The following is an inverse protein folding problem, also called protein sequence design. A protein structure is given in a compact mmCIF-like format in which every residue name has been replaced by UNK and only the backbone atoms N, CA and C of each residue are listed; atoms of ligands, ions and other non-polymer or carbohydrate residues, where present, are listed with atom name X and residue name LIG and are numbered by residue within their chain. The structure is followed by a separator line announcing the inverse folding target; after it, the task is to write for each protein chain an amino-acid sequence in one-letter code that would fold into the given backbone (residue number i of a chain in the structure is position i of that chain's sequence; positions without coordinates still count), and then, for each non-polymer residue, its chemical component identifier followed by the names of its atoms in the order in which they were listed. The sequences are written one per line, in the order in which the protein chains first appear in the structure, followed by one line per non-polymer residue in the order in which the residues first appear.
data_IF_300393369893
#
_entry.id   IF_300393369893
#
_cell.length_a   1.000
_cell.length_b   1.000
_cell.length_c   1.000
_cell.angle_alpha   90.00
_cell.angle_beta   90.00
_cell.angle_gamma   90.00
#
_symmetry.space_group_name_H-M   'P 1'
#
loop_
_entity.id
_entity.type
_entity.pdbx_description
1 polymer ?
#
# COMPACT_ATOMS: atom_id res chain seq x y z
N UNK A 1 -37.89 -8.13 -12.64
CA UNK A 1 -37.03 -7.20 -11.93
C UNK A 1 -35.98 -8.71 -11.03
N UNK A 2 -34.99 -8.71 -12.02
CA UNK A 2 -33.70 -9.98 -11.41
C UNK A 2 -32.83 -9.29 -10.93
N UNK A 3 -32.49 -8.64 -9.74
CA UNK A 3 -31.59 -7.94 -9.07
C UNK A 3 -30.56 -8.78 -9.09
N UNK A 4 -29.35 -8.71 -10.37
CA UNK A 4 -28.06 -9.79 -9.82
C UNK A 4 -27.20 -9.22 -9.04
N UNK A 5 -27.08 -10.27 -7.31
CA UNK A 5 -25.87 -9.60 -6.87
C UNK A 5 -24.65 -10.03 -7.34
N UNK A 6 -23.87 -9.22 -7.33
CA UNK A 6 -22.52 -9.56 -7.78
C UNK A 6 -22.12 -10.46 -6.65
N UNK A 7 -21.82 -11.30 -6.28
CA UNK A 7 -21.31 -12.57 -5.53
C UNK A 7 -20.11 -12.12 -6.03
N UNK A 8 -18.88 -11.77 -4.94
CA UNK A 8 -17.83 -12.19 -4.91
C UNK A 8 -16.77 -12.76 -5.92
N UNK A 9 -15.85 -11.78 -6.30
CA UNK A 9 -14.05 -11.83 -6.06
C UNK A 9 -13.51 -11.47 -5.25
N UNK A 10 -12.80 -12.00 -4.30
CA UNK A 10 -11.80 -11.94 -3.37
C UNK A 10 -10.79 -11.66 -4.13
N UNK A 11 -10.96 -10.29 -5.14
CA UNK A 11 -9.78 -9.97 -6.20
C UNK A 11 -8.81 -8.90 -5.04
N UNK A 12 -8.33 -10.03 -4.08
CA UNK A 12 -6.27 -8.97 -3.62
C UNK A 12 -5.97 -8.40 -4.74
N UNK A 13 -5.22 -7.55 -4.42
CA UNK A 13 -4.32 -6.66 -5.39
C UNK A 13 -3.44 -7.53 -5.97
N UNK A 14 -3.71 -7.22 -7.72
CA UNK A 14 -2.68 -7.64 -8.35
C UNK A 14 -1.53 -8.33 -7.85
N UNK A 15 -0.87 -9.62 -8.57
CA UNK A 15 0.33 -9.89 -8.31
C UNK A 15 1.16 -8.70 -8.37
N UNK A 16 0.52 -8.61 -9.89
CA UNK A 16 2.03 -7.07 -10.75
C UNK A 16 2.38 -6.02 -9.51
N UNK A 17 1.01 -5.63 -8.30
CA UNK A 17 1.45 -4.47 -7.74
C UNK A 17 2.54 -4.72 -6.37
N UNK A 18 2.50 -6.20 -6.68
CA UNK A 18 3.71 -6.32 -5.22
C UNK A 18 5.62 -6.39 -5.78
N UNK A 19 5.58 -6.22 -7.01
CA UNK A 19 6.53 -6.34 -8.06
C UNK A 19 7.51 -4.81 -8.13
N UNK A 20 8.50 -5.05 -7.74
CA UNK A 20 9.42 -4.15 -7.62
C UNK A 20 9.76 -3.23 -9.11
N UNK A 21 9.49 -2.27 -9.83
CA UNK A 21 10.14 -1.99 -10.72
C UNK A 21 11.37 -0.89 -10.66
N UNK A 22 12.34 -1.03 -11.39
CA UNK A 22 13.35 -0.18 -12.07
C UNK A 22 12.96 1.41 -11.50
N UNK A 23 13.63 2.20 -11.00
CA UNK A 23 13.48 3.40 -11.51
C UNK A 23 13.05 4.29 -13.03
N UNK A 24 13.67 3.40 -13.65
CA UNK A 24 13.25 3.77 -14.98
C UNK A 24 12.06 3.59 -15.38
N UNK A 25 11.77 2.28 -15.22
CA UNK A 25 10.97 1.50 -15.65
C UNK A 25 9.33 2.53 -15.03
N UNK A 26 9.57 2.72 -13.22
CA UNK A 26 8.99 3.45 -12.39
C UNK A 26 8.45 4.92 -12.92
N UNK A 27 9.32 5.73 -13.38
CA UNK A 27 9.66 7.00 -14.06
C UNK A 27 8.58 6.60 -15.29
N UNK A 28 8.81 6.04 -16.36
CA UNK A 28 8.61 5.96 -17.69
C UNK A 28 6.50 5.57 -17.67
N UNK A 29 6.59 4.78 -16.52
CA UNK A 29 5.00 4.78 -16.26
C UNK A 29 4.53 5.87 -14.94
N UNK A 30 5.26 6.44 -14.23
CA UNK A 30 4.18 7.54 -13.90
C UNK A 30 4.37 8.51 -14.93
N UNK A 31 5.30 9.05 -15.46
CA UNK A 31 4.93 10.04 -16.81
C UNK A 31 4.00 9.75 -18.05
N UNK A 32 3.39 7.75 -18.10
CA UNK A 32 2.50 7.84 -19.17
C UNK A 32 1.04 8.34 -18.42
N UNK A 33 1.21 8.32 -16.61
CA UNK A 33 0.35 8.11 -16.15
C UNK A 33 -0.23 9.79 -15.74
N UNK A 34 0.65 10.49 -15.75
CA UNK A 34 0.60 11.78 -15.88
C UNK A 34 0.14 12.57 -16.77
N UNK A 35 0.79 12.22 -18.03
CA UNK A 35 0.32 12.77 -19.82
C UNK A 35 -1.03 12.27 -19.53
N UNK A 36 -1.88 11.61 -19.15
CA UNK A 36 -3.57 11.17 -19.11
C UNK A 36 -4.03 12.09 -18.77
N UNK A 37 -3.75 13.16 -17.79
CA UNK A 37 -4.29 13.89 -16.70
C UNK A 37 -4.96 14.12 -15.63
N UNK A 38 -4.30 12.76 -14.63
CA UNK A 38 -4.37 12.57 -12.84
C UNK A 38 -3.37 13.19 -12.38
N UNK A 39 -3.14 14.76 -12.35
CA UNK A 39 -2.30 15.40 -11.67
C UNK A 39 -2.49 15.55 -10.44
N UNK A 40 -3.06 15.64 -9.38
CA UNK A 40 -3.57 16.03 -8.06
C UNK A 40 -3.15 14.20 -7.00
N UNK A 41 -1.78 14.41 -6.12
CA UNK A 41 -1.87 13.84 -5.00
C UNK A 41 -1.07 12.20 -5.60
N UNK A 42 -0.17 12.26 -6.36
CA UNK A 42 1.01 11.34 -6.25
C UNK A 42 1.88 11.23 -4.94
N UNK A 43 3.00 10.65 -4.74
CA UNK A 43 4.29 10.88 -3.62
C UNK A 43 5.09 11.64 -4.47
N UNK A 44 5.67 12.87 -3.78
CA UNK A 44 6.90 13.27 -3.97
C UNK A 44 7.82 12.90 -4.18
N UNK A 45 7.95 12.03 -3.12
CA UNK A 45 8.71 10.93 -2.82
C UNK A 45 8.70 9.33 -2.75
N UNK A 46 8.97 8.22 -3.94
CA UNK A 46 8.41 6.81 -4.16
C UNK A 46 9.02 6.27 -2.90
N UNK A 47 8.28 5.47 -2.25
CA UNK A 47 8.95 4.28 -1.24
C UNK A 47 9.66 3.08 -2.04
N UNK A 48 11.26 3.20 -1.53
CA UNK A 48 12.14 2.68 -2.11
C UNK A 48 11.76 1.03 -0.76
N UNK A 49 11.96 0.21 -1.79
CA UNK A 49 12.43 -1.40 -1.60
C UNK A 49 13.67 -1.74 -1.77
N UNK A 50 14.23 -2.14 -0.21
CA UNK A 50 15.82 -2.64 -0.70
C UNK A 50 14.91 -4.54 -1.24
N UNK A 51 15.79 -4.51 -2.59
CA UNK A 51 15.27 -5.98 -3.42
C UNK A 51 16.28 -7.12 -3.18
N UNK A 52 16.35 -8.01 -2.27
CA UNK A 52 17.20 -8.88 -2.01
C UNK A 52 17.14 -9.38 -2.92
N UNK A 53 18.19 -9.35 -4.30
CA UNK A 53 18.76 -9.82 -5.34
C UNK A 53 18.68 -9.60 -6.52
N UNK A 54 18.01 -7.81 -7.02
CA UNK A 54 18.66 -6.83 -7.43
C UNK A 54 19.43 -6.20 -6.76
N UNK A 55 20.88 -6.00 -7.94
CA UNK A 55 21.97 -4.90 -6.71
C UNK A 55 21.46 -2.95 -7.14
N UNK A 56 20.65 -3.23 -6.45
CA UNK A 56 20.04 -1.78 -6.33
C UNK A 56 18.43 -1.22 -6.00
N UNK A 57 18.19 -0.24 -5.94
CA UNK A 57 16.46 0.00 -5.42
C UNK A 57 15.58 -0.28 -6.46
N UNK A 58 14.58 -0.57 -5.50
CA UNK A 58 13.46 -1.13 -6.28
C UNK A 58 12.17 -0.31 -6.18
N UNK A 59 11.03 0.07 -6.99
CA UNK A 59 10.07 0.71 -6.60
C UNK A 59 8.66 -0.01 -6.61
N UNK A 60 7.84 -0.38 -5.67
CA UNK A 60 6.83 -1.27 -5.80
C UNK A 60 5.68 -0.74 -6.55
N UNK A 61 5.40 -1.61 -7.33
CA UNK A 61 4.54 -0.63 -8.87
C UNK A 61 2.92 -0.32 -8.09
N UNK A 62 2.71 -0.86 -7.05
CA UNK A 62 1.12 -0.23 -6.19
C UNK A 62 1.08 1.23 -6.42
N UNK A 63 2.23 1.88 -6.05
CA UNK A 63 2.87 3.50 -5.65
C UNK A 63 1.76 4.19 -7.39
N UNK A 64 1.69 3.37 -8.53
CA UNK A 64 1.07 3.92 -9.54
C UNK A 64 -0.19 3.55 -9.73
N UNK A 65 -0.79 2.66 -9.08
CA UNK A 65 -2.65 2.08 -9.06
C UNK A 65 -3.03 3.51 -8.79
N UNK A 66 -4.29 3.75 -9.54
CA UNK A 66 -4.91 4.47 -9.42
C UNK A 66 -5.91 5.01 -8.27
N UNK A 67 -6.05 3.76 -7.16
CA UNK A 67 -6.99 3.74 -6.26
C UNK A 67 -6.08 3.64 -4.88
N UNK A 68 -4.99 3.87 -5.35
CA UNK A 68 -3.96 4.37 -4.42
C UNK A 68 -4.45 5.65 -2.79
N UNK A 69 -4.80 4.73 -2.07
CA UNK A 69 -4.90 6.27 -0.73
C UNK A 69 -3.74 7.07 -0.17
N UNK A 70 -3.45 7.29 -1.29
CA UNK A 70 -2.10 8.33 -1.14
C UNK A 70 -1.79 9.17 0.52
N UNK A 71 -2.95 10.01 0.63
CA UNK A 71 -2.38 10.42 2.09
C UNK A 71 -2.43 9.75 3.38
N UNK A 72 -3.01 8.26 3.23
CA UNK A 72 -2.91 7.11 3.94
C UNK A 72 -1.10 6.45 4.19
N UNK A 73 -1.05 6.21 2.92
CA UNK A 73 0.79 5.70 2.79
C UNK A 73 1.56 6.90 2.72
N UNK A 74 1.32 8.36 2.61
CA UNK A 74 1.95 9.66 3.33
C UNK A 74 2.15 9.33 4.93
N UNK A 75 1.16 9.28 5.42
CA UNK A 75 1.03 9.16 6.97
C UNK A 75 1.78 8.25 7.41
N UNK A 76 1.62 6.78 7.01
CA UNK A 76 2.11 5.88 7.65
C UNK A 76 3.90 5.95 6.96
N UNK A 77 4.12 6.35 6.03
CA UNK A 77 5.45 6.73 5.70
C UNK A 77 6.18 7.65 6.96
N UNK A 78 5.09 8.88 7.66
CA UNK A 78 5.64 10.03 8.07
C UNK A 78 5.68 8.81 9.82
N UNK A 79 4.89 8.43 9.90
CA UNK A 79 4.97 7.68 11.18
C UNK A 79 5.91 6.57 11.91
N UNK A 80 6.32 5.79 10.26
CA UNK A 80 7.79 5.38 10.39
C UNK A 80 8.85 5.88 11.13
N UNK A 81 9.22 7.09 10.20
CA UNK A 81 10.05 7.96 10.19
C UNK A 81 10.20 8.88 11.46
N UNK A 82 8.79 9.06 12.02
CA UNK A 82 8.76 9.74 13.61
C UNK A 82 9.35 8.81 14.72
N UNK A 83 8.97 7.86 14.17
CA UNK A 83 9.78 6.41 14.88
C UNK A 83 10.96 6.31 14.75
N UNK A 84 11.85 6.86 13.63
CA UNK A 84 13.31 6.48 13.30
C UNK A 84 13.42 5.48 12.76
N UNK A 85 12.19 4.38 12.11
CA UNK A 85 12.26 3.04 11.35
C UNK A 85 12.67 3.25 10.34
N UNK A 86 13.33 2.74 9.62
CA UNK A 86 14.05 2.41 7.69
C UNK A 86 13.10 2.52 7.10
N UNK A 87 13.29 3.45 6.01
CA UNK A 87 11.75 3.20 4.59
C UNK A 87 11.62 2.02 4.41
N UNK A 88 12.24 1.11 4.31
CA UNK A 88 12.39 -0.67 3.58
C UNK A 88 11.85 -1.48 4.75
N UNK A 89 11.47 -0.60 6.06
CA UNK A 89 10.27 -1.68 6.89
C UNK A 89 9.00 -1.23 6.86
N UNK A 90 8.91 -0.17 6.08
CA UNK A 90 7.52 0.37 5.31
C UNK A 90 6.72 -0.45 4.78
N UNK A 91 7.82 -0.80 3.69
CA UNK A 91 7.73 -1.78 2.63
C UNK A 91 7.24 -3.41 2.96
N UNK A 92 8.25 -3.46 3.91
CA UNK A 92 7.68 -5.19 4.41
C UNK A 92 6.54 -5.13 5.48
N UNK A 93 6.45 -4.19 5.64
CA UNK A 93 4.84 -4.18 6.71
C UNK A 93 3.87 -4.44 5.50
N UNK A 94 3.75 -3.73 4.61
CA UNK A 94 2.61 -3.51 3.23
C UNK A 94 2.66 -4.72 2.39
N UNK A 95 3.74 -5.50 2.41
CA UNK A 95 3.33 -6.86 1.57
C UNK A 95 3.42 -7.72 2.58
N UNK A 96 3.23 -7.84 3.99
CA UNK A 96 2.80 -8.81 4.54
C UNK A 96 1.33 -8.88 4.85
N UNK A 97 0.91 -10.18 5.23
CA UNK A 97 -0.31 -10.19 5.33
C UNK A 97 -0.49 -10.42 6.66
N UNK A 98 -2.04 -9.41 7.51
CA UNK A 98 -2.24 -8.95 8.26
C UNK A 98 -3.21 -9.91 9.43
N UNK A 99 -3.44 -10.62 10.01
CA UNK A 99 -4.61 -11.17 10.59
C UNK A 99 -5.69 -10.23 10.88
N UNK A 100 -5.08 -9.16 11.36
CA UNK A 100 -6.06 -7.48 11.91
C UNK A 100 -6.96 -7.38 10.92
N UNK A 101 -6.02 -7.46 9.41
CA UNK A 101 -7.15 -7.30 8.35
C UNK A 101 -7.49 -8.55 7.44
N UNK A 102 -7.97 -9.47 8.19
CA UNK A 102 -8.65 -10.88 7.75
C UNK A 102 -7.68 -11.38 6.90
N UNK A 103 -6.25 -10.89 7.21
CA UNK A 103 -5.48 -12.13 6.05
C UNK A 103 -4.72 -11.34 4.68
N UNK A 104 -5.26 -9.85 4.81
CA UNK A 104 -4.93 -9.26 3.53
C UNK A 104 -3.62 -8.52 4.21
N UNK A 105 -2.89 -7.92 2.47
CA UNK A 105 -1.96 -7.11 2.59
C UNK A 105 -2.20 -5.31 3.10
N UNK A 106 -0.89 -4.60 3.71
CA UNK A 106 -1.20 -3.23 3.58
C UNK A 106 -1.09 -2.73 2.27
N UNK A 107 -0.92 -3.33 1.38
CA UNK A 107 -0.68 -2.76 0.03
C UNK A 107 -3.25 -3.09 -0.39
N UNK A 108 -3.31 -4.24 0.26
CA UNK A 108 -4.83 -4.52 -0.42
C UNK A 108 -5.58 -3.56 0.31
N UNK A 109 -5.08 -3.23 1.63
CA UNK A 109 -5.77 -1.81 2.54
C UNK A 109 -5.66 -0.81 1.56
N UNK A 110 -4.06 0.24 1.30
CA UNK A 110 -4.46 1.23 0.89
C UNK A 110 -4.77 1.00 -0.44
N UNK A 111 -5.02 0.37 -1.61
CA UNK A 111 -5.83 0.03 -2.57
C UNK A 111 -7.59 -0.04 -2.86
N UNK A 112 -8.10 -0.08 -1.32
CA UNK A 112 -9.84 -0.09 -1.14
C UNK A 112 -9.84 -1.94 -1.05
N UNK A 113 -9.01 -2.55 -1.06
CA UNK A 113 -9.75 -4.03 -0.50
C UNK A 113 -9.28 -4.51 0.85
N UNK A 114 -10.76 -4.87 1.15
CA UNK A 114 -10.90 -4.95 2.20
C UNK A 114 -11.70 -6.73 2.30
N UNK A 115 -11.65 -7.57 3.58
CA UNK A 115 -12.48 -8.53 4.28
C UNK A 115 -14.39 -7.58 4.13
N UNK A 116 -15.12 -8.58 4.53
CA UNK A 116 -16.40 -8.02 4.94
C UNK A 116 -16.59 -7.35 6.15
N UNK A 117 -15.61 -7.96 7.21
CA UNK A 117 -15.40 -7.50 8.25
C UNK A 117 -15.13 -6.16 8.58
N UNK A 118 -13.95 -5.74 7.81
CA UNK A 118 -13.34 -4.45 7.73
C UNK A 118 -14.07 -2.99 6.68
N UNK A 119 -14.29 -3.98 5.57
CA UNK A 119 -15.62 -3.03 5.19
C UNK A 119 -16.83 -2.54 5.87
N UNK A 120 -16.97 -3.40 6.74
CA UNK A 120 -18.13 -2.55 7.67
C UNK A 120 -17.93 -1.77 8.58
N UNK A 121 -16.45 -1.35 9.02
CA UNK A 121 -16.04 -0.33 9.75
C UNK A 121 -16.05 1.08 9.03
N UNK A 122 -15.94 1.93 9.96
CA UNK A 122 -16.19 3.19 9.20
C UNK A 122 -14.97 3.78 8.57
N UNK A 123 -15.05 5.04 7.40
CA UNK A 123 -13.43 4.98 6.77
C UNK A 123 -12.56 5.46 8.06
N UNK A 124 -12.80 6.39 8.97
CA UNK A 124 -12.03 6.34 10.40
C UNK A 124 -11.76 5.30 10.90
N UNK A 125 -12.74 4.40 11.01
CA UNK A 125 -12.24 3.07 12.05
C UNK A 125 -11.48 2.54 11.23
N UNK A 126 -11.16 2.10 10.19
CA UNK A 126 -9.86 1.08 9.21
C UNK A 126 -8.85 1.94 9.24
N UNK A 127 -8.78 3.21 9.15
CA UNK A 127 -7.59 4.26 8.90
C UNK A 127 -7.22 3.97 10.29
N UNK A 128 -7.76 4.40 11.23
CA UNK A 128 -6.90 4.05 12.65
C UNK A 128 -6.48 2.89 13.12
N UNK A 129 -7.30 2.13 12.86
CA UNK A 129 -6.62 0.25 12.99
C UNK A 129 -5.44 0.29 12.09
N UNK A 130 -5.44 0.77 11.02
CA UNK A 130 -4.38 0.32 9.90
C UNK A 130 -2.82 0.99 10.67
N UNK A 131 -3.04 2.14 11.06
CA UNK A 131 -2.02 3.05 12.19
C UNK A 131 -1.73 2.43 13.51
N UNK A 132 -2.95 2.16 13.72
CA UNK A 132 -2.39 1.13 15.18
C UNK A 132 -1.41 -0.11 14.95
N UNK A 133 -2.13 -1.02 13.57
CA UNK A 133 -1.12 -2.08 13.36
C UNK A 133 0.41 -1.63 12.76
N UNK A 134 0.60 -0.34 12.31
CA UNK A 134 2.03 -0.01 11.89
C UNK A 134 2.85 0.61 13.18
N UNK A 135 2.13 0.63 14.15
CA UNK A 135 2.45 1.10 15.58
C UNK A 135 2.95 -0.03 16.60
N UNK A 136 2.19 -1.50 15.99
CA UNK A 136 2.64 -2.42 17.01
C UNK A 136 3.93 -3.01 16.29
N UNK A 137 3.82 -3.32 14.28
CA UNK A 137 5.12 -3.34 13.91
C UNK A 137 6.43 -2.80 14.28
N UNK A 138 6.08 -1.57 14.31
CA UNK A 138 7.26 -0.23 14.47
C UNK A 138 7.92 -0.79 15.57
N UNK A 139 6.74 -1.18 16.84
CA UNK A 139 7.00 -1.44 18.56
C UNK A 139 7.81 -3.11 18.53
N UNK A 140 7.73 -3.73 18.10
CA UNK A 140 8.11 -4.90 17.39
C UNK A 140 10.06 -4.77 16.59
N UNK A 141 9.81 -4.13 16.12
CA UNK A 141 10.91 -3.42 15.20
C UNK A 141 12.38 -2.85 16.30
N UNK A 142 11.56 -2.22 16.86
CA UNK A 142 12.60 -1.85 17.93
C UNK A 142 12.92 -2.18 19.59
N UNK A 143 12.46 -3.96 19.30
CA UNK A 143 13.22 -4.73 20.55
C UNK A 143 14.39 -5.64 20.02
#
# INVERSE_FOLDING_TARGET
MTHAVNHGVDEAASPACYVPLSFAEFKERLVRLQAGGNQSGRPQVPLVSARVGLNGEGYPAFQLDKRLNQPMLLELCELFKLHQTADIFVWDFLRTRHKSLGGFTGVDFLLDFFTPAVAAMSKGEREQHFLELALEEIGRLQQ
#
